data_IF_415451513649
#
_entry.id   IF_415451513649
#
_cell.length_a   1.000
_cell.length_b   1.000
_cell.length_c   1.000
_cell.angle_alpha   90.00
_cell.angle_beta   90.00
_cell.angle_gamma   90.00
#
_symmetry.space_group_name_H-M   'P 1'
#
loop_
_entity.id
_entity.type
_entity.pdbx_description
1 polymer ?
#
# COMPACT_ATOMS: atom_id res chain seq x y z
N UNK A 1 -5.91 32.69 -15.53
CA UNK A 1 -5.67 32.40 -14.15
C UNK A 1 -6.81 31.33 -13.85
N UNK A 2 -6.45 29.95 -12.93
CA UNK A 2 -6.94 28.87 -12.65
C UNK A 2 -8.24 29.24 -11.98
N UNK A 3 -9.30 28.98 -12.18
CA UNK A 3 -10.53 29.20 -10.98
C UNK A 3 -10.39 28.25 -9.74
N UNK A 4 -10.80 28.64 -8.49
CA UNK A 4 -10.89 27.77 -7.33
C UNK A 4 -11.36 26.45 -7.57
N UNK A 5 -11.98 26.40 -8.59
CA UNK A 5 -12.34 24.76 -8.82
C UNK A 5 -11.55 23.68 -9.59
N UNK A 6 -10.52 24.82 -10.97
CA UNK A 6 -9.76 23.70 -11.03
C UNK A 6 -8.32 23.52 -10.32
N UNK A 7 -8.25 24.64 -9.49
CA UNK A 7 -6.89 24.02 -8.54
C UNK A 7 -7.38 23.31 -7.92
N UNK A 8 -8.79 23.39 -7.20
CA UNK A 8 -9.19 21.94 -6.36
C UNK A 8 -9.11 20.24 -6.90
N UNK A 9 -9.43 20.44 -8.31
CA UNK A 9 -9.76 18.72 -9.30
C UNK A 9 -8.12 19.09 -9.32
N UNK A 10 -7.21 19.72 -9.38
CA UNK A 10 -5.63 19.50 -9.93
C UNK A 10 -5.10 18.60 -8.49
N UNK A 11 -5.64 19.64 -7.27
CA UNK A 11 -5.15 19.07 -5.83
C UNK A 11 -5.79 17.78 -5.51
N UNK A 12 -6.70 17.31 -5.83
CA UNK A 12 -7.34 15.65 -5.57
C UNK A 12 -6.49 15.11 -6.46
N UNK A 13 -6.21 14.93 -7.52
CA UNK A 13 -5.53 14.37 -8.85
C UNK A 13 -3.98 14.25 -8.13
N UNK A 14 -3.71 14.97 -7.74
CA UNK A 14 -2.31 14.93 -7.58
C UNK A 14 -2.06 14.06 -6.25
N UNK A 15 -2.84 14.42 -4.91
CA UNK A 15 -3.22 13.86 -3.40
C UNK A 15 -3.34 12.04 -4.18
N UNK A 16 -4.44 11.30 -5.34
CA UNK A 16 -4.65 10.82 -5.76
C UNK A 16 -3.38 9.72 -6.11
N UNK A 17 -2.62 10.86 -6.56
CA UNK A 17 -1.17 9.55 -7.38
C UNK A 17 -0.33 9.45 -6.76
N UNK A 18 -0.18 10.53 -5.78
CA UNK A 18 0.59 10.62 -4.51
C UNK A 18 0.45 9.18 -3.78
N UNK A 19 -1.05 9.28 -3.12
CA UNK A 19 -1.81 7.76 -1.89
C UNK A 19 -1.33 6.38 -3.34
N UNK A 20 -1.50 6.82 -4.22
CA UNK A 20 -1.62 5.42 -5.41
C UNK A 20 0.20 4.94 -5.24
N UNK A 21 0.93 6.08 -5.54
CA UNK A 21 2.86 5.86 -5.47
C UNK A 21 3.07 5.24 -3.94
N UNK A 22 2.51 6.13 -2.99
CA UNK A 22 3.04 5.36 -1.32
C UNK A 22 2.08 3.94 -1.62
N UNK A 23 0.93 3.77 -1.76
CA UNK A 23 0.71 2.01 -1.62
C UNK A 23 1.61 1.37 -2.27
N UNK A 24 2.34 1.48 -3.78
CA UNK A 24 2.87 0.88 -4.64
C UNK A 24 4.18 0.33 -3.73
N UNK A 25 4.83 1.65 -2.95
CA UNK A 25 6.06 1.56 -2.37
C UNK A 25 6.27 0.95 -1.44
N UNK A 26 5.05 0.83 -0.64
CA UNK A 26 4.98 -0.32 0.58
C UNK A 26 4.87 -1.79 0.03
N UNK A 27 4.00 -1.55 -1.06
CA UNK A 27 3.89 -3.35 -1.37
C UNK A 27 5.57 -3.87 -2.36
N UNK A 28 5.96 -3.08 -2.41
CA UNK A 28 7.72 -3.47 -2.70
C UNK A 28 8.32 -3.87 -2.01
N UNK A 29 7.91 -2.90 -0.65
CA UNK A 29 8.62 -3.71 0.73
C UNK A 29 8.38 -4.56 0.79
N UNK A 30 7.15 -4.77 1.16
CA UNK A 30 6.60 -6.11 1.53
C UNK A 30 7.08 -7.43 0.15
N UNK A 31 7.14 -6.72 -0.94
CA UNK A 31 7.72 -7.98 -1.56
C UNK A 31 9.19 -8.23 -1.17
N UNK A 32 9.81 -7.36 -0.75
CA UNK A 32 11.09 -8.00 -0.62
C UNK A 32 11.41 -8.73 0.60
N UNK A 33 10.51 -8.51 1.51
CA UNK A 33 10.73 -9.16 2.49
C UNK A 33 9.92 -10.48 2.69
N UNK A 34 9.09 -10.68 1.51
CA UNK A 34 8.37 -11.80 1.11
C UNK A 34 9.42 -12.89 0.36
N UNK A 35 10.25 -11.92 -0.38
CA UNK A 35 11.51 -12.66 -1.27
C UNK A 35 12.90 -13.51 0.34
N UNK A 36 12.99 -12.75 1.50
CA UNK A 36 13.72 -13.02 2.02
C UNK A 36 12.95 -13.99 2.74
N UNK A 37 11.99 -14.33 2.98
CA UNK A 37 10.66 -15.13 3.85
C UNK A 37 11.00 -16.71 2.79
N UNK A 38 10.79 -16.78 1.34
CA UNK A 38 11.00 -17.63 0.19
C UNK A 38 12.28 -17.99 0.51
N UNK A 39 13.15 -17.64 0.83
CA UNK A 39 15.03 -17.95 0.77
C UNK A 39 14.87 -18.70 2.02
N UNK A 40 14.79 -18.14 3.02
CA UNK A 40 14.79 -18.72 4.28
C UNK A 40 14.19 -20.03 4.29
N UNK A 41 12.67 -19.96 3.63
CA UNK A 41 11.98 -21.59 3.80
C UNK A 41 12.79 -22.60 2.57
N UNK A 42 13.36 -22.44 1.53
CA UNK A 42 14.38 -23.17 0.85
C UNK A 42 15.24 -23.26 1.38
N UNK A 43 16.28 -22.67 2.62
CA UNK A 43 17.33 -23.08 2.84
C UNK A 43 17.29 -23.93 4.18
N UNK A 44 15.81 -23.98 4.64
CA UNK A 44 15.41 -24.37 6.11
C UNK A 44 15.53 -26.58 6.03
N UNK A 45 16.32 -26.53 6.82
CA UNK A 45 16.23 -28.23 6.61
C UNK A 45 15.60 -28.98 6.96
N UNK A 46 14.58 -28.65 8.11
CA UNK A 46 13.92 -29.22 9.15
C UNK A 46 12.45 -28.46 8.95
N UNK A 47 11.25 -29.71 8.54
CA UNK A 47 10.00 -29.23 8.51
C UNK A 47 9.40 -28.25 9.61
N UNK A 48 9.94 -28.67 10.96
CA UNK A 48 9.74 -27.45 11.78
C UNK A 48 10.03 -25.64 11.53
N UNK A 49 11.38 -25.83 11.12
CA UNK A 49 12.00 -24.68 10.73
C UNK A 49 10.73 -24.00 9.46
N UNK A 50 10.52 -25.13 8.41
CA UNK A 50 9.59 -24.76 7.46
C UNK A 50 8.38 -23.72 8.20
N UNK A 51 7.71 -24.42 8.64
CA UNK A 51 6.40 -24.17 9.72
C UNK A 51 6.81 -22.80 10.36
N UNK A 52 7.89 -22.32 10.83
CA UNK A 52 7.93 -21.31 11.80
C UNK A 52 8.29 -20.30 10.78
N UNK A 53 9.06 -20.36 9.25
CA UNK A 53 9.40 -19.72 8.24
C UNK A 53 7.66 -19.26 7.77
N UNK A 54 7.05 -20.03 7.54
CA UNK A 54 5.56 -19.81 6.85
C UNK A 54 4.53 -19.15 8.06
N UNK A 55 4.67 -19.03 9.55
CA UNK A 55 4.17 -18.97 10.25
C UNK A 55 4.82 -17.17 10.60
N UNK A 56 5.80 -16.92 10.55
CA UNK A 56 6.44 -15.48 10.56
C UNK A 56 5.79 -15.03 9.31
N UNK A 57 5.70 -15.30 8.16
CA UNK A 57 5.67 -14.32 6.72
C UNK A 57 4.06 -13.94 7.28
N UNK A 58 3.22 -15.27 7.26
CA UNK A 58 1.83 -14.73 7.85
C UNK A 58 0.98 -13.28 8.76
N UNK A 59 2.45 -13.60 9.97
CA UNK A 59 2.50 -12.67 10.51
C UNK A 59 2.60 -11.23 10.13
N UNK A 60 4.22 -11.31 9.30
CA UNK A 60 4.51 -10.55 8.38
C UNK A 60 3.41 -9.34 7.48
N UNK A 61 2.81 -10.36 6.75
CA UNK A 61 2.25 -9.85 6.19
C UNK A 61 0.27 -9.62 6.60
N UNK A 62 -0.02 -10.41 7.75
CA UNK A 62 -1.12 -10.19 8.02
C UNK A 62 -1.14 -8.17 8.92
N UNK A 63 -0.09 -7.91 9.48
CA UNK A 63 0.37 -6.67 9.84
C UNK A 63 1.22 -5.55 8.88
N UNK A 64 1.64 -6.05 8.39
CA UNK A 64 2.30 -4.92 7.82
C UNK A 64 2.00 -4.51 6.52
N UNK A 65 1.12 -5.32 6.20
CA UNK A 65 0.12 -5.06 4.45
C UNK A 65 -0.87 -4.14 4.73
N UNK A 66 -1.88 -4.53 5.54
CA UNK A 66 -2.85 -3.55 5.53
C UNK A 66 -2.69 -2.24 7.17
N UNK A 67 -1.91 -2.13 7.39
CA UNK A 67 -1.54 -1.14 8.10
C UNK A 67 -0.38 -0.26 7.47
N UNK A 68 0.27 -0.69 6.55
CA UNK A 68 1.14 0.42 5.92
C UNK A 68 0.63 0.68 4.55
N UNK A 69 0.51 -0.21 3.51
CA UNK A 69 -0.71 0.86 2.54
C UNK A 69 -1.25 2.34 2.31
N UNK A 70 -1.58 2.32 3.95
CA UNK A 70 -2.38 3.45 3.71
C UNK A 70 -3.64 3.48 2.77
N UNK A 71 -4.65 2.37 2.83
CA UNK A 71 -5.64 2.43 2.38
C UNK A 71 -6.32 4.13 3.07
N UNK A 72 -6.90 4.26 3.68
CA UNK A 72 -7.45 5.55 4.35
C UNK A 72 -7.02 7.00 3.45
N UNK A 73 -5.57 6.91 3.11
CA UNK A 73 -5.10 7.96 2.33
C UNK A 73 -5.98 7.80 0.43
N UNK A 74 -6.09 6.61 0.18
CA UNK A 74 -6.42 6.01 -0.88
C UNK A 74 -8.06 6.66 -1.11
N UNK A 75 -8.72 6.17 0.20
CA UNK A 75 -10.44 6.19 -0.01
C UNK A 75 -10.31 7.97 0.41
N UNK A 76 -9.49 8.45 1.33
CA UNK A 76 -9.58 9.82 0.93
C UNK A 76 -9.22 10.77 -0.20
N UNK A 77 -8.42 10.53 -0.75
CA UNK A 77 -7.92 11.16 -2.83
C UNK A 77 -9.17 11.02 -3.26
N UNK A 78 -9.87 9.59 -3.28
CA UNK A 78 -11.04 8.73 -4.08
C UNK A 78 -12.14 10.33 -3.30
N UNK A 79 -12.23 10.41 -2.25
CA UNK A 79 -13.80 11.40 -1.76
C UNK A 79 -13.02 12.48 -2.26
N UNK A 80 -12.13 13.33 -2.21
CA UNK A 80 -12.02 14.45 -2.94
C UNK A 80 -11.95 14.77 -4.70
N UNK A 81 -11.82 13.46 -4.96
CA UNK A 81 -11.99 13.69 -6.64
C UNK A 81 -13.69 13.55 -6.61
N UNK A 82 -14.76 13.24 -5.96
CA UNK A 82 -15.81 12.84 -5.74
C UNK A 82 -16.02 14.03 -5.59
N UNK A 83 -16.03 14.88 -4.84
CA UNK A 83 -16.10 16.20 -4.28
C UNK A 83 -15.58 17.17 -5.48
N UNK A 84 -14.80 17.15 -5.70
CA UNK A 84 -14.29 17.95 -6.79
C UNK A 84 -14.81 17.81 -8.46
N UNK A 85 -15.80 16.98 -8.26
CA UNK A 85 -16.49 16.59 -9.75
C UNK A 85 -17.73 17.16 -9.36
N UNK A 86 -18.25 16.84 -8.38
CA UNK A 86 -19.49 17.70 -8.22
C UNK A 86 -19.76 19.07 -7.58
N UNK A 87 -18.59 19.48 -7.33
CA UNK A 87 -18.89 20.82 -7.12
C UNK A 87 -19.37 21.88 -8.75
N UNK A 88 -20.11 22.29 -8.95
CA UNK A 88 -20.42 22.89 -9.97
C UNK A 88 -20.10 24.26 -10.28
#
# INVERSE_FOLDING_TARGET
MNTPREFQAHYAETSGRDALTNARATMQRALVELDRYIARYEEAESLKDKANVLNWTLSHLATYVPNNVRLDLIAGAQAELVRADTME
#
